data_IF_590857464719
#
_entry.id   IF_590857464719
#
_cell.length_a   1.000
_cell.length_b   1.000
_cell.length_c   1.000
_cell.angle_alpha   90.00
_cell.angle_beta   90.00
_cell.angle_gamma   90.00
#
_symmetry.space_group_name_H-M   'P 1'
#
loop_
_entity.id
_entity.type
_entity.pdbx_description
1 polymer ?
#
# COMPACT_ATOMS: atom_id res chain seq x y z
N UNK A 1 -3.03 -13.98 -5.93
CA UNK A 1 -3.30 -14.85 -4.66
C UNK A 1 -5.30 -14.76 -4.57
N UNK A 2 -5.56 -15.52 -4.09
CA UNK A 2 -6.97 -16.46 -3.97
C UNK A 2 -7.20 -15.47 -2.46
N UNK A 3 -8.50 -15.58 -2.16
CA UNK A 3 -9.28 -15.29 -0.86
C UNK A 3 -8.88 -16.06 0.41
N UNK A 4 -8.29 -17.60 0.18
CA UNK A 4 -8.63 -18.57 1.12
C UNK A 4 -6.76 -18.88 1.48
N UNK A 5 -5.73 -18.16 0.51
CA UNK A 5 -4.25 -17.99 1.10
C UNK A 5 -3.99 -16.68 1.93
N UNK A 6 -5.23 -15.92 1.77
CA UNK A 6 -5.28 -13.97 2.23
C UNK A 6 -5.06 -14.54 3.69
N UNK A 7 -6.07 -15.61 4.02
CA UNK A 7 -5.84 -15.70 5.55
C UNK A 7 -5.23 -16.58 6.66
N UNK A 8 -4.36 -16.91 6.03
CA UNK A 8 -3.37 -17.86 6.60
C UNK A 8 -2.36 -16.72 6.71
N UNK A 9 -1.80 -15.68 5.85
CA UNK A 9 -0.30 -14.83 6.08
C UNK A 9 -0.61 -14.31 7.45
N UNK A 10 0.44 -13.82 8.23
CA UNK A 10 0.62 -12.68 9.40
C UNK A 10 0.26 -11.88 9.00
N UNK A 11 -0.40 -11.14 9.90
CA UNK A 11 -0.81 -9.90 9.87
C UNK A 11 0.39 -8.49 9.63
N UNK A 12 1.43 -8.92 9.49
CA UNK A 12 2.43 -8.33 9.23
C UNK A 12 3.12 -8.51 7.96
N UNK A 13 2.53 -8.96 6.50
CA UNK A 13 2.83 -8.99 5.51
C UNK A 13 1.61 -8.05 4.82
N UNK A 14 1.10 -7.06 5.62
CA UNK A 14 -0.49 -6.72 5.23
C UNK A 14 0.48 -4.85 5.88
N UNK A 15 -0.11 -3.88 4.64
CA UNK A 15 0.28 -2.48 4.64
C UNK A 15 -0.51 -2.22 5.98
N UNK A 16 -2.03 -2.79 6.17
CA UNK A 16 -2.82 -2.24 6.82
C UNK A 16 -3.20 -3.51 7.58
N UNK A 17 -2.40 -4.22 8.83
CA UNK A 17 -2.61 -5.38 9.61
C UNK A 17 -3.78 -5.43 9.70
N UNK A 18 -4.59 -4.58 10.70
CA UNK A 18 -5.97 -4.23 11.16
C UNK A 18 -7.17 -4.72 10.18
N UNK A 19 -6.92 -4.19 9.20
CA UNK A 19 -8.16 -4.15 7.87
C UNK A 19 -7.36 -5.45 6.82
N UNK A 20 -6.22 -6.25 7.00
CA UNK A 20 -5.81 -7.03 6.35
C UNK A 20 -5.56 -6.43 4.57
N UNK A 21 -5.79 -5.29 4.26
CA UNK A 21 -5.15 -4.70 3.13
C UNK A 21 -3.96 -4.62 2.72
N UNK A 22 -3.76 -4.06 1.24
CA UNK A 22 -2.64 -4.31 0.21
C UNK A 22 -1.86 -5.11 1.01
N UNK A 23 -1.33 -6.42 0.68
CA UNK A 23 -0.84 -7.56 1.32
C UNK A 23 0.41 -7.25 0.57
N UNK A 24 2.22 -7.23 0.94
CA UNK A 24 3.11 -6.72 0.70
C UNK A 24 4.20 -8.03 0.47
N UNK A 25 3.59 -9.04 -0.17
CA UNK A 25 4.34 -10.45 -0.19
C UNK A 25 5.66 -10.48 -1.39
N UNK A 26 5.49 -9.55 -2.23
CA UNK A 26 6.60 -9.47 -3.27
C UNK A 26 6.74 -7.65 -3.52
N UNK A 27 7.50 -7.56 -4.60
CA UNK A 27 8.31 -6.68 -5.06
C UNK A 27 6.39 -5.64 -6.08
N UNK A 28 5.51 -6.88 -6.57
CA UNK A 28 4.72 -6.21 -7.33
C UNK A 28 3.54 -5.88 -6.24
N UNK A 29 3.42 -6.35 -5.49
CA UNK A 29 1.98 -5.81 -4.80
C UNK A 29 2.89 -5.02 -3.61
N UNK A 30 4.25 -4.29 -3.39
CA UNK A 30 4.47 -3.13 -2.86
C UNK A 30 4.05 -2.15 -3.79
N UNK A 31 4.58 -2.39 -5.41
CA UNK A 31 4.64 -1.46 -5.77
C UNK A 31 2.85 -0.82 -6.06
N UNK A 32 1.83 -2.15 -6.24
CA UNK A 32 1.02 -2.09 -6.36
C UNK A 32 0.21 -1.22 -5.20
N UNK A 33 0.75 -1.68 -3.71
CA UNK A 33 0.47 -0.62 -2.70
C UNK A 33 0.59 0.57 -2.45
N UNK A 34 1.97 0.99 -2.76
CA UNK A 34 1.88 2.59 -3.20
C UNK A 34 1.03 3.19 -4.34
N UNK A 35 0.76 2.41 -4.97
CA UNK A 35 -0.08 3.26 -6.41
C UNK A 35 -1.52 2.92 -5.92
N UNK A 36 -2.60 2.16 -5.16
CA UNK A 36 -3.17 2.35 -4.68
C UNK A 36 -3.59 2.90 -2.93
N UNK A 37 -2.62 3.70 -2.86
CA UNK A 37 -2.44 3.64 -1.15
C UNK A 37 -3.87 4.66 -0.78
N UNK A 38 -3.74 5.82 -1.56
CA UNK A 38 -4.63 6.77 -1.16
C UNK A 38 -6.55 6.19 -1.54
N UNK A 39 -6.69 5.08 -2.35
CA UNK A 39 -7.87 4.43 -2.87
C UNK A 39 -8.62 3.68 -1.31
N UNK A 40 -7.35 3.82 -0.63
CA UNK A 40 -7.67 2.67 0.68
C UNK A 40 -8.87 3.79 1.93
N UNK A 41 -10.28 3.12 1.98
CA UNK A 41 -11.18 4.06 2.43
C UNK A 41 -11.08 2.99 4.28
N UNK A 42 -11.90 3.95 5.67
CA UNK A 42 -12.12 3.28 6.63
C UNK A 42 -11.14 3.19 7.52
N UNK A 43 -10.41 3.95 7.35
CA UNK A 43 -8.54 3.90 8.26
C UNK A 43 -8.16 4.88 8.44
N UNK A 44 -7.65 4.87 9.72
CA UNK A 44 -7.50 6.26 9.89
C UNK A 44 -6.14 6.71 9.56
N UNK A 45 -5.85 7.91 10.13
CA UNK A 45 -4.35 8.62 9.92
C UNK A 45 -3.69 7.79 10.31
N UNK A 46 -3.98 7.54 11.66
CA UNK A 46 -2.13 6.55 12.08
C UNK A 46 -2.44 4.95 11.49
N UNK A 47 -3.44 4.40 10.76
CA UNK A 47 -3.45 3.32 10.08
C UNK A 47 -2.91 3.19 9.15
N UNK A 48 -3.43 4.78 7.97
CA UNK A 48 -2.64 5.36 6.93
C UNK A 48 -0.65 5.46 7.52
N UNK A 49 -0.48 6.25 8.64
CA UNK A 49 1.50 6.01 9.07
C UNK A 49 1.71 4.59 9.28
N UNK A 50 1.47 3.76 9.95
CA UNK A 50 1.94 2.69 10.07
C UNK A 50 1.44 1.94 8.72
N UNK A 51 0.74 2.14 7.90
CA UNK A 51 1.05 1.28 6.54
C UNK A 51 1.88 1.84 5.74
N UNK A 52 2.27 2.87 5.42
CA UNK A 52 3.30 3.84 4.81
C UNK A 52 4.70 3.16 5.53
N UNK A 53 4.99 3.26 6.84
CA UNK A 53 6.01 2.65 7.10
C UNK A 53 6.33 1.16 7.14
N UNK A 54 5.21 0.10 6.96
CA UNK A 54 5.43 -1.31 6.47
C UNK A 54 5.45 -1.33 4.68
N UNK A 55 4.95 -0.74 4.22
CA UNK A 55 5.62 0.00 2.84
C UNK A 55 6.97 -0.13 2.68
N UNK A 56 7.58 0.97 2.94
CA UNK A 56 9.02 1.43 3.00
C UNK A 56 10.19 0.18 3.80
N UNK A 57 9.45 -0.54 4.49
CA UNK A 57 10.17 -1.64 4.93
C UNK A 57 10.21 -2.77 4.14
N UNK A 58 9.08 -3.22 3.49
CA UNK A 58 8.80 -4.08 2.05
C UNK A 58 10.07 -3.73 1.00
N UNK A 59 9.76 -2.35 0.67
CA UNK A 59 9.92 -1.91 -0.52
C UNK A 59 11.56 -1.75 -0.14
N UNK A 60 12.23 -1.50 1.12
CA UNK A 60 13.35 -1.91 1.05
C UNK A 60 14.29 -3.80 1.08
N UNK A 61 13.44 -4.24 1.49
CA UNK A 61 13.40 -6.03 1.01
C UNK A 61 13.42 -6.41 0.26
N UNK A 62 12.40 -5.80 -0.73
CA UNK A 62 12.13 -5.89 -2.15
C UNK A 62 12.82 -5.63 -3.38
N UNK A 63 13.74 -4.24 -3.04
CA UNK A 63 14.47 -3.48 -3.88
C UNK A 63 13.47 -2.76 -4.66
N UNK A 64 12.38 -2.28 -4.16
CA UNK A 64 11.74 -1.02 -4.30
C UNK A 64 11.74 0.23 -4.25
N UNK A 65 12.19 1.29 -5.41
CA UNK A 65 12.39 2.66 -4.89
C UNK A 65 10.96 3.44 -4.08
N UNK A 66 11.44 4.06 -2.87
CA UNK A 66 9.94 5.30 -2.63
C UNK A 66 10.58 6.35 -2.61
N UNK A 67 10.09 7.28 -3.63
CA UNK A 67 10.60 8.65 -3.14
C UNK A 67 9.51 9.37 -2.06
N UNK A 68 8.92 8.90 -1.57
CA UNK A 68 7.87 9.92 -0.74
C UNK A 68 8.38 9.91 0.51
N UNK A 69 8.57 10.63 1.59
CA UNK A 69 8.76 10.93 2.74
C UNK A 69 7.89 10.21 3.71
N UNK A 70 6.55 10.59 3.24
CA UNK A 70 5.05 10.41 4.00
C UNK A 70 4.13 9.84 3.18
N UNK A 71 3.04 9.67 3.77
CA UNK A 71 2.02 8.93 3.35
C UNK A 71 1.26 10.08 2.18
N UNK A 72 1.27 11.04 2.94
CA UNK A 72 0.45 12.17 1.97
C UNK A 72 1.18 12.63 1.06
N UNK A 73 2.26 12.35 0.39
CA UNK A 73 2.29 12.51 -0.81
C UNK A 73 1.97 11.59 -1.70
N UNK A 74 1.87 10.19 -1.17
CA UNK A 74 1.62 9.42 -1.89
C UNK A 74 -0.02 9.63 -3.10
N UNK A 75 -0.51 9.74 -3.74
CA UNK A 75 -1.41 9.80 -5.02
C UNK A 75 -1.85 11.50 -5.35
N UNK A 76 -0.36 12.48 -4.46
CA UNK A 76 -0.58 13.85 -5.14
C UNK A 76 0.18 13.84 -6.47
N UNK A 77 1.13 13.06 -6.31
CA UNK A 77 2.16 13.62 -8.62
C UNK A 77 0.96 12.20 -8.74
N UNK A 78 1.09 12.81 -10.00
CA UNK A 78 0.20 11.51 -11.23
C UNK A 78 1.61 10.60 -11.76
N UNK A 79 1.66 9.33 -10.63
CA UNK A 79 2.69 8.75 -11.07
C UNK A 79 2.59 7.78 -12.29
N UNK A 80 0.79 7.60 -12.16
CA UNK A 80 0.65 6.95 -13.39
C UNK A 80 -0.99 7.26 -13.87
N UNK A 81 -1.15 7.40 -15.23
CA UNK A 81 -2.76 8.14 -15.42
C UNK A 81 -3.72 7.10 -14.80
N UNK A 82 -4.44 7.36 -13.44
CA UNK A 82 -5.43 6.80 -13.02
C UNK A 82 -6.86 6.93 -13.59
N UNK A 83 -7.39 6.14 -14.45
CA UNK A 83 -8.89 6.38 -15.06
C UNK A 83 -9.95 6.74 -13.57
N UNK A 84 -9.32 6.45 -13.03
CA UNK A 84 -10.29 6.65 -11.44
C UNK A 84 -10.84 8.07 -11.09
N UNK A 85 -9.77 8.82 -11.65
CA UNK A 85 -9.80 10.23 -11.00
C UNK A 85 -10.46 11.57 -12.44
N UNK A 86 -11.30 10.44 -13.36
CA UNK A 86 -11.91 11.08 -14.59
C UNK A 86 -13.56 11.20 -14.33
N UNK A 87 -14.28 10.96 -13.13
CA UNK A 87 -15.41 10.97 -12.47
C UNK A 87 -15.66 11.90 -11.21
N UNK A 88 -15.40 13.09 -11.54
CA UNK A 88 -16.26 14.13 -11.07
C UNK A 88 -17.07 15.09 -11.97
#
# INVERSE_FOLDING_TARGET
>A
MDAKDRKELPDSVFAFPKQRKLPLTDASHVKNALARFDQVQGVSDDDRYLAFENIKKAAKYYDVEVKEENWRQLGKVPHTRNPAQEKS
#
